data_IF_134933738400
#
_entry.id   IF_134933738400
#
_cell.length_a   1.000
_cell.length_b   1.000
_cell.length_c   1.000
_cell.angle_alpha   90.00
_cell.angle_beta   90.00
_cell.angle_gamma   90.00
#
_symmetry.space_group_name_H-M   'P 1'
#
loop_
_entity.id
_entity.type
_entity.pdbx_description
1 polymer ?
#
# COMPACT_ATOMS: atom_id res chain seq x y z
N UNK A 1 14.94 -1.08 -1.92
CA UNK A 1 14.56 -2.14 -2.94
C UNK A 1 13.42 -1.71 -3.05
N UNK A 2 11.72 -1.81 -1.90
CA UNK A 2 10.79 -1.33 -2.65
C UNK A 2 10.67 -0.22 -2.92
N UNK A 3 11.17 0.44 -2.95
CA UNK A 3 11.27 2.21 -3.67
C UNK A 3 11.58 1.79 -5.80
N UNK A 4 12.73 0.79 -6.22
CA UNK A 4 12.71 0.79 -7.09
C UNK A 4 11.70 0.55 -7.85
N UNK A 5 10.93 -1.02 -7.28
CA UNK A 5 9.38 -1.17 -7.65
C UNK A 5 8.40 -0.01 -8.09
N UNK A 6 8.05 0.80 -6.89
CA UNK A 6 7.87 2.00 -6.71
C UNK A 6 7.62 3.30 -8.29
N UNK A 7 9.65 3.18 -8.19
CA UNK A 7 9.96 4.09 -9.06
C UNK A 7 9.26 3.92 -10.45
N UNK A 8 9.80 2.45 -10.41
CA UNK A 8 9.31 1.60 -11.89
C UNK A 8 8.12 2.05 -12.48
N UNK A 9 7.11 2.23 -11.29
CA UNK A 9 5.19 2.23 -11.26
C UNK A 9 5.08 3.25 -12.01
N UNK A 10 5.94 4.02 -10.89
CA UNK A 10 5.74 5.66 -11.51
C UNK A 10 5.99 6.34 -12.67
N UNK A 11 6.93 5.80 -13.34
CA UNK A 11 7.42 5.85 -15.00
C UNK A 11 6.24 5.36 -15.46
N UNK A 12 5.55 4.15 -15.05
CA UNK A 12 4.83 3.86 -16.22
C UNK A 12 3.40 4.46 -16.45
N UNK A 13 3.16 5.33 -15.31
CA UNK A 13 1.98 6.14 -15.41
C UNK A 13 2.72 7.57 -16.14
N UNK A 14 4.20 7.84 -16.19
CA UNK A 14 4.29 8.91 -16.63
C UNK A 14 4.82 8.62 -18.43
N UNK A 15 4.35 7.39 -18.90
CA UNK A 15 4.14 7.19 -20.07
C UNK A 15 5.95 6.05 -20.67
N UNK A 16 6.60 5.76 -19.79
CA UNK A 16 7.63 4.68 -19.65
C UNK A 16 6.86 3.53 -19.75
N UNK A 17 7.85 2.54 -20.78
CA UNK A 17 7.32 1.48 -21.13
C UNK A 17 9.03 0.53 -20.59
N UNK A 18 8.68 -0.35 -19.33
CA UNK A 18 9.71 -1.11 -18.60
C UNK A 18 10.13 -2.21 -19.47
N UNK A 19 10.90 -2.37 -19.52
CA UNK A 19 11.70 -4.11 -20.09
C UNK A 19 11.41 -5.19 -19.31
N UNK A 20 10.93 -6.34 -20.29
CA UNK A 20 10.76 -7.59 -19.05
C UNK A 20 11.61 -7.69 -18.26
N UNK A 21 12.94 -7.65 -18.23
CA UNK A 21 14.30 -7.63 -17.84
C UNK A 21 14.40 -6.74 -16.36
N UNK A 22 13.74 -5.36 -16.41
CA UNK A 22 13.53 -4.13 -15.62
C UNK A 22 12.08 -4.92 -14.44
N UNK A 23 11.15 -4.94 -14.91
CA UNK A 23 10.20 -5.66 -14.01
C UNK A 23 10.86 -6.90 -13.10
N UNK A 24 11.43 -8.28 -13.84
CA UNK A 24 12.09 -8.98 -13.25
C UNK A 24 12.86 -8.90 -12.36
N UNK A 25 13.80 -7.61 -11.98
CA UNK A 25 14.87 -7.16 -11.01
C UNK A 25 13.54 -6.75 -10.27
N UNK A 26 13.13 -5.67 -10.65
CA UNK A 26 12.44 -5.34 -9.75
C UNK A 26 11.55 -6.17 -8.53
N UNK A 27 11.13 -7.22 -9.18
CA UNK A 27 10.41 -8.42 -8.23
C UNK A 27 11.43 -9.15 -7.70
N UNK A 28 12.54 -9.63 -7.96
CA UNK A 28 13.62 -10.10 -7.42
C UNK A 28 14.42 -9.02 -6.13
N UNK A 29 13.84 -8.06 -6.47
CA UNK A 29 14.69 -6.47 -5.20
C UNK A 29 13.60 -7.32 -3.91
N UNK A 30 12.20 -6.77 -4.78
CA UNK A 30 11.14 -7.06 -3.90
C UNK A 30 11.24 -8.60 -2.93
N UNK A 31 11.13 -9.04 -3.55
CA UNK A 31 11.22 -10.77 -2.66
C UNK A 31 12.47 -10.93 -1.40
N UNK A 32 13.45 -10.09 -2.45
CA UNK A 32 14.66 -10.22 -1.13
C UNK A 32 14.49 -9.38 0.19
N UNK A 33 13.45 -8.21 -0.11
CA UNK A 33 13.02 -7.44 0.56
C UNK A 33 11.97 -7.76 1.98
N UNK A 34 11.42 -9.07 1.40
CA UNK A 34 9.95 -9.26 2.08
C UNK A 34 10.63 -10.01 3.52
N UNK A 35 10.06 -9.78 4.60
CA UNK A 35 10.27 -10.11 6.16
C UNK A 35 10.14 -11.17 6.42
N UNK A 36 10.78 -12.26 7.05
CA UNK A 36 10.06 -13.32 7.42
C UNK A 36 9.62 -13.14 8.81
N UNK A 37 8.18 -13.55 9.05
CA UNK A 37 7.46 -12.22 10.26
C UNK A 37 8.04 -13.19 11.41
N UNK A 38 8.35 -14.44 11.01
CA UNK A 38 8.55 -15.19 12.07
C UNK A 38 9.80 -15.15 13.20
N UNK A 39 10.72 -14.07 12.17
CA UNK A 39 12.28 -14.18 13.00
C UNK A 39 12.20 -12.39 13.68
N UNK A 40 10.80 -12.17 13.75
CA UNK A 40 10.08 -10.57 14.80
C UNK A 40 9.44 -10.71 15.71
N UNK A 41 9.47 -10.28 16.84
CA UNK A 41 8.63 -10.11 18.22
C UNK A 41 7.56 -8.71 17.77
N UNK A 42 7.63 -8.59 16.73
CA UNK A 42 7.02 -6.86 16.39
C UNK A 42 5.72 -6.79 15.46
N UNK A 43 4.74 -6.19 15.62
CA UNK A 43 3.44 -6.33 14.80
C UNK A 43 4.09 -5.73 13.10
N UNK A 44 4.82 -4.66 13.49
CA UNK A 44 5.39 -3.97 12.19
C UNK A 44 6.15 -5.13 11.56
N UNK A 45 6.46 -5.59 11.68
CA UNK A 45 6.83 -7.03 10.70
C UNK A 45 5.79 -7.23 9.35
N UNK A 46 4.91 -7.68 10.11
CA UNK A 46 3.21 -7.65 9.15
C UNK A 46 3.09 -6.70 8.53
N UNK A 47 3.61 -5.46 9.08
CA UNK A 47 3.02 -4.08 8.01
C UNK A 47 4.05 -3.48 7.49
N UNK A 48 5.00 -4.45 7.51
CA UNK A 48 6.32 -4.58 6.24
C UNK A 48 6.32 -5.73 4.97
N UNK A 49 5.50 -6.71 5.56
CA UNK A 49 5.27 -7.70 4.70
C UNK A 49 4.30 -7.09 3.96
N UNK A 50 2.83 -6.40 4.65
CA UNK A 50 2.03 -6.49 3.49
C UNK A 50 2.68 -4.85 2.55
N UNK A 51 3.66 -4.04 3.19
CA UNK A 51 3.78 -3.15 2.23
C UNK A 51 4.88 -3.66 0.94
N UNK A 52 5.80 -4.87 1.14
CA UNK A 52 6.52 -5.56 0.24
C UNK A 52 5.51 -6.02 -0.70
N UNK A 53 4.22 -6.83 -0.35
CA UNK A 53 3.40 -7.62 -1.32
C UNK A 53 2.85 -6.78 -1.80
N UNK A 54 2.36 -5.62 -1.49
CA UNK A 54 1.91 -4.29 -2.50
C UNK A 54 2.51 -4.12 -3.55
N UNK A 55 4.16 -3.99 -3.30
CA UNK A 55 4.63 -3.78 -4.43
C UNK A 55 4.77 -4.31 -5.48
N UNK A 56 4.73 -5.97 -4.80
CA UNK A 56 4.78 -6.86 -5.82
C UNK A 56 3.88 -7.40 -6.41
N UNK A 57 2.37 -6.51 -6.08
CA UNK A 57 1.05 -6.88 -6.60
C UNK A 57 1.61 -5.67 -7.69
N UNK A 58 1.66 -4.82 -7.12
CA UNK A 58 1.78 -3.78 -8.38
C UNK A 58 2.24 -3.75 -9.88
N UNK A 59 3.72 -4.71 -9.25
CA UNK A 59 4.73 -5.46 -10.34
C UNK A 59 3.88 -6.08 -11.32
N UNK A 60 3.10 -7.05 -10.91
CA UNK A 60 2.41 -7.85 -11.09
C UNK A 60 1.42 -7.90 -12.23
N UNK A 61 0.67 -6.28 -11.52
CA UNK A 61 -0.61 -5.42 -12.31
C UNK A 61 0.36 -4.59 -14.00
N UNK A 62 1.52 -3.91 -13.65
CA UNK A 62 2.27 -3.85 -14.55
C UNK A 62 2.45 -4.72 -15.98
N UNK A 63 2.84 -5.83 -15.16
CA UNK A 63 2.80 -7.41 -16.25
C UNK A 63 1.58 -7.78 -17.17
N UNK A 64 0.43 -7.91 -16.08
CA UNK A 64 -0.75 -8.50 -17.00
C UNK A 64 -2.14 -7.69 -17.15
N UNK A 65 -1.49 -6.39 -16.40
CA UNK A 65 -3.09 -5.60 -16.41
C UNK A 65 -4.03 -5.96 -15.53
N UNK A 66 -4.11 -7.26 -14.66
CA UNK A 66 -4.88 -7.49 -13.63
C UNK A 66 -5.60 -6.55 -13.30
N UNK A 67 -6.63 -6.00 -12.67
CA UNK A 67 -6.86 -5.10 -11.72
C UNK A 67 -7.35 -5.47 -10.39
N UNK A 68 -7.24 -7.00 -10.37
CA UNK A 68 -7.53 -7.48 -9.37
C UNK A 68 -6.63 -7.58 -8.24
N UNK A 69 -5.34 -7.29 -8.93
CA UNK A 69 -3.63 -7.20 -7.94
C UNK A 69 -4.07 -5.74 -7.59
N UNK A 70 -4.65 -4.77 -8.00
CA UNK A 70 -4.94 -3.75 -7.30
C UNK A 70 -5.76 -3.29 -6.62
N UNK A 71 -6.95 -4.02 -6.74
CA UNK A 71 -7.77 -3.90 -5.70
C UNK A 71 -6.88 -4.77 -4.40
N UNK A 72 -6.48 -5.53 -4.51
CA UNK A 72 -5.52 -6.42 -3.44
C UNK A 72 -5.41 -5.58 -2.48
N UNK A 73 -4.26 -4.71 -3.17
CA UNK A 73 -3.52 -3.78 -2.53
C UNK A 73 -4.16 -2.79 -1.53
N UNK A 74 -5.42 -2.04 -2.27
CA UNK A 74 -6.12 -1.76 -1.12
C UNK A 74 -6.61 -2.53 -0.12
N UNK A 75 -6.70 -3.79 -0.10
CA UNK A 75 -7.75 -4.51 0.93
C UNK A 75 -6.22 -4.73 1.22
N UNK A 76 -5.13 -4.78 1.41
CA UNK A 76 -3.95 -5.11 2.32
C UNK A 76 -3.79 -3.29 3.31
N UNK A 77 -4.15 -2.79 2.75
CA UNK A 77 -3.68 -0.70 2.96
C UNK A 77 -4.73 -1.25 4.48
N UNK A 78 -5.45 -1.55 4.48
CA UNK A 78 -7.21 -1.91 5.67
C UNK A 78 -6.60 -2.96 6.41
N UNK A 79 -6.07 -4.30 6.00
CA UNK A 79 -5.48 -5.40 6.62
C UNK A 79 -4.10 -4.87 7.80
N UNK A 80 -3.51 -3.95 7.16
CA UNK A 80 -2.30 -3.67 7.77
C UNK A 80 -2.85 -2.59 9.36
N UNK A 81 -3.81 -1.88 9.12
CA UNK A 81 -4.39 -0.75 9.54
C UNK A 81 -5.00 -1.37 10.91
N UNK A 82 -6.18 -2.51 10.36
CA UNK A 82 -6.73 -3.83 11.24
C UNK A 82 -6.24 -4.11 12.05
N UNK A 83 -4.72 -4.84 11.53
CA UNK A 83 -3.70 -5.87 12.67
C UNK A 83 -3.43 -5.03 13.77
N UNK A 84 -3.05 -3.86 12.94
CA UNK A 84 -1.89 -2.83 14.03
C UNK A 84 -2.86 -2.39 15.18
N UNK A 85 -4.38 -1.61 14.93
CA UNK A 85 -5.39 -1.49 15.65
C UNK A 85 -5.16 -3.24 16.74
N UNK A 86 -5.74 -4.20 16.21
CA UNK A 86 -5.73 -4.97 17.23
C UNK A 86 -4.98 -5.18 17.88
N UNK A 87 -3.41 -5.33 17.45
CA UNK A 87 -2.30 -5.52 18.71
C UNK A 87 -2.01 -4.38 19.30
N UNK A 88 -2.12 -3.06 18.88
CA UNK A 88 -1.98 -1.49 19.75
C UNK A 88 -3.11 -1.90 20.89
N UNK A 89 -4.52 -2.17 20.65
CA UNK A 89 -5.65 -1.92 21.80
C UNK A 89 -5.66 -3.25 22.55
N UNK A 90 -5.05 -4.39 22.19
CA UNK A 90 -5.23 -5.67 22.70
C UNK A 90 -6.52 -5.92 22.40
N UNK A 91 -7.38 -6.48 21.35
CA UNK A 91 -8.39 -6.07 21.16
C UNK A 91 -8.37 -7.88 21.02
N UNK A 92 -9.74 -8.52 21.45
CA UNK A 92 -9.93 -10.09 21.26
C UNK A 92 -10.04 -10.47 20.23
N UNK A 93 -9.91 -11.56 19.09
CA UNK A 93 -10.05 -12.22 18.18
C UNK A 93 -11.66 -12.47 17.81
N UNK A 94 -12.15 -13.08 19.23
CA UNK A 94 -13.40 -13.77 19.05
C UNK A 94 -14.60 -12.81 19.45
N UNK A 95 -14.07 -11.39 19.93
CA UNK A 95 -15.29 -10.42 20.44
C UNK A 95 -16.19 -9.99 19.27
N UNK A 96 -17.53 -10.29 19.79
CA UNK A 96 -18.58 -10.23 18.48
C UNK A 96 -18.54 -8.22 18.31
N UNK A 97 -18.04 -7.43 19.07
CA UNK A 97 -17.92 -5.97 18.81
C UNK A 97 -16.28 -5.70 17.99
N UNK A 98 -15.70 -6.55 18.03
CA UNK A 98 -14.22 -6.46 16.92
C UNK A 98 -14.20 -5.57 15.80
N UNK A 99 -14.80 -5.96 15.07
CA UNK A 99 -15.21 -5.33 13.84
C UNK A 99 -15.66 -3.66 13.91
N UNK A 100 -16.51 -3.50 14.69
CA UNK A 100 -17.55 -2.52 15.34
C UNK A 100 -16.39 -1.72 15.45
N UNK A 101 -15.53 -2.17 16.84
CA UNK A 101 -14.62 -1.37 17.02
C UNK A 101 -13.62 -0.66 16.37
N UNK A 102 -12.61 -1.73 15.50
CA UNK A 102 -11.52 -1.67 14.50
C UNK A 102 -12.25 -0.41 13.34
N UNK A 103 -13.73 -0.65 12.95
CA UNK A 103 -14.07 0.35 11.78
C UNK A 103 -14.31 1.13 12.42
N UNK A 104 -15.03 2.00 13.99
CA UNK A 104 -15.33 2.70 14.33
C UNK A 104 -13.31 3.73 14.97
N UNK A 105 -12.34 3.02 14.68
CA UNK A 105 -10.97 2.87 15.44
C UNK A 105 -10.64 4.39 14.74
N UNK A 106 -9.87 5.73 15.12
CA UNK A 106 -9.31 6.87 14.51
C UNK A 106 -8.70 6.49 13.10
N UNK A 107 -7.66 5.76 13.16
CA UNK A 107 -6.66 5.16 12.25
C UNK A 107 -7.26 4.56 10.95
N UNK A 108 -8.53 3.24 11.34
CA UNK A 108 -9.57 2.86 10.13
C UNK A 108 -10.00 3.59 9.81
N UNK A 109 -10.63 4.99 10.45
CA UNK A 109 -11.12 6.13 9.81
C UNK A 109 -11.09 6.62 9.48
N UNK A 110 -9.42 7.25 8.96
CA UNK A 110 -8.36 7.98 8.62
C UNK A 110 -8.08 7.46 7.10
N UNK A 111 -8.00 5.91 7.30
CA UNK A 111 -7.55 4.80 5.83
C UNK A 111 -8.49 5.28 4.97
N UNK A 112 -9.81 4.87 5.30
CA UNK A 112 -11.16 4.96 4.74
C UNK A 112 -11.25 6.34 4.04
N UNK A 113 -10.87 7.43 4.63
CA UNK A 113 -11.06 8.99 4.38
C UNK A 113 -10.31 8.85 2.77
N UNK A 114 -8.85 8.73 3.60
CA UNK A 114 -7.50 8.57 2.90
C UNK A 114 -7.66 8.25 1.17
N UNK A 115 -8.43 6.59 1.34
CA UNK A 115 -8.69 6.30 0.09
C UNK A 115 -9.90 6.37 -0.57
N UNK A 116 -10.98 6.89 -0.01
CA UNK A 116 -12.10 7.70 -0.69
C UNK A 116 -11.19 9.11 -1.70
N UNK A 117 -10.67 9.81 -0.72
CA UNK A 117 -10.16 10.97 -1.24
C UNK A 117 -9.42 10.41 -2.31
N UNK A 118 -8.57 9.60 -2.43
CA UNK A 118 -7.82 9.29 -3.86
C UNK A 118 -8.75 9.32 -4.73
N UNK A 119 -9.51 8.32 -4.62
CA UNK A 119 -10.61 8.12 -5.50
C UNK A 119 -11.39 9.12 -6.20
N UNK A 120 -11.87 10.04 -5.75
CA UNK A 120 -12.11 11.50 -5.89
C UNK A 120 -11.70 12.42 -6.26
N UNK A 121 -10.26 12.39 -6.23
CA UNK A 121 -8.53 13.19 -6.79
C UNK A 121 -8.97 12.22 -8.37
N UNK A 122 -8.62 10.91 -8.19
CA UNK A 122 -7.94 10.24 -9.70
C UNK A 122 -9.88 10.15 -10.31
N UNK A 123 -10.60 10.27 -9.91
CA UNK A 123 -11.85 10.37 -10.78
C UNK A 123 -12.48 12.22 -11.33
N UNK A 124 -11.57 13.08 -10.97
CA UNK A 124 -11.38 14.48 -11.22
C UNK A 124 -10.38 14.27 -12.65
N UNK A 125 -9.48 13.48 -12.88
CA UNK A 125 -8.41 13.68 -13.98
C UNK A 125 -9.07 13.73 -14.76
N UNK A 126 -8.73 14.38 -15.78
CA UNK A 126 -9.36 14.49 -17.37
C UNK A 126 -8.24 14.54 -18.75
N UNK A 127 -6.95 13.69 -17.69
CA UNK A 127 -6.14 13.18 -18.66
C UNK A 127 -4.89 12.62 -17.46
N UNK A 128 -4.06 12.01 -17.52
CA UNK A 128 -2.87 10.91 -17.04
C UNK A 128 -1.42 11.60 -16.69
N UNK A 129 -0.48 12.21 -17.48
CA UNK A 129 0.08 12.46 -17.57
C UNK A 129 1.07 13.88 -16.55
N UNK A 130 -0.18 14.83 -16.85
CA UNK A 130 0.36 16.37 -16.34
C UNK A 130 -0.29 15.85 -14.87
N UNK A 131 -1.08 15.02 -14.33
CA UNK A 131 -1.78 15.60 -13.04
C UNK A 131 -1.28 14.23 -12.31
N UNK A 132 -0.60 13.16 -12.94
CA UNK A 132 0.33 12.20 -12.66
C UNK A 132 1.92 12.37 -12.03
N UNK A 133 2.19 13.82 -12.25
CA UNK A 133 3.82 14.24 -12.02
C UNK A 133 3.12 14.98 -10.86
N UNK A 134 2.50 15.80 -10.71
CA UNK A 134 2.30 16.58 -9.97
C UNK A 134 1.45 15.72 -8.08
N UNK A 135 0.87 14.58 -8.78
CA UNK A 135 0.57 13.77 -7.47
C UNK A 135 2.20 13.12 -7.30
N UNK A 136 2.82 12.95 -8.28
CA UNK A 136 4.31 11.99 -7.67
C UNK A 136 5.00 12.94 -6.76
N UNK A 137 4.74 14.56 -6.81
CA UNK A 137 5.59 15.09 -6.03
C UNK A 137 4.97 15.35 -4.72
N UNK A 138 3.67 15.51 -5.03
CA UNK A 138 3.27 15.26 -3.12
C UNK A 138 3.43 13.65 -2.45
N UNK A 139 3.07 13.40 -2.85
CA UNK A 139 4.01 11.82 -2.09
C UNK A 139 5.79 11.59 -2.24
N UNK A 140 6.60 12.38 -2.97
CA UNK A 140 7.38 12.43 -2.54
C UNK A 140 8.09 13.26 -0.97
N UNK A 141 7.27 14.02 -0.61
CA UNK A 141 7.33 14.30 0.73
C UNK A 141 7.12 13.22 1.89
N UNK A 142 7.52 13.58 2.64
CA UNK A 142 7.65 12.47 3.72
C UNK A 142 5.81 12.26 4.38
N UNK A 143 4.78 11.46 3.68
CA UNK A 143 3.86 10.73 3.89
C UNK A 143 3.40 10.18 5.21
N UNK A 144 3.50 10.21 6.07
CA UNK A 144 2.62 9.78 6.96
C UNK A 144 2.56 8.32 7.10
N UNK A 145 2.93 7.28 6.99
CA UNK A 145 2.12 5.55 7.20
C UNK A 145 0.52 5.72 7.24
N UNK A 146 -0.17 5.45 7.01
CA UNK A 146 -1.30 4.39 7.10
C UNK A 146 -1.16 4.02 8.66
N UNK A 147 -0.51 3.35 9.24
CA UNK A 147 -0.55 3.36 10.88
C UNK A 147 0.16 4.33 11.52
N UNK A 148 0.71 5.16 11.29
CA UNK A 148 1.20 6.37 11.74
C UNK A 148 0.44 6.93 13.02
N UNK A 149 0.53 6.91 13.88
CA UNK A 149 -0.26 7.49 15.12
C UNK A 149 0.09 9.48 15.20
N UNK A 150 1.14 10.02 14.90
CA UNK A 150 1.18 11.24 14.64
C UNK A 150 -0.17 11.93 13.89
N UNK A 151 -0.81 12.76 14.49
CA UNK A 151 -1.99 13.72 13.75
C UNK A 151 -0.93 15.09 13.77
#
# INVERSE_FOLDING_TARGET
MLRYGLDLAWGVLEGFEPSQESVNSARQQVRRAEPETEDFDTILVSSALDASASVGLLLKFIEDGGVGSIVEIASLCRDTVDMFVQDQDGLVPNDPKLEERILNHRLMQRELQRQQDDLLVLRSFSGLPTEVARLRENWRNPQKSNIDQSG
#
